data_IF_819698073521
#
_entry.id   IF_819698073521
#
_cell.length_a   1.000
_cell.length_b   1.000
_cell.length_c   1.000
_cell.angle_alpha   90.00
_cell.angle_beta   90.00
_cell.angle_gamma   90.00
#
_symmetry.space_group_name_H-M   'P 1'
#
loop_
_entity.id
_entity.type
_entity.pdbx_description
1 polymer ?
#
# COMPACT_ATOMS: atom_id res chain seq x y z
N UNK A 1 -9.86 23.18 16.10
CA UNK A 1 -10.16 22.58 15.21
C UNK A 1 -9.24 23.35 13.74
N UNK A 2 -9.04 24.69 14.62
CA UNK A 2 -7.85 24.79 12.98
C UNK A 2 -6.62 24.71 12.73
N UNK A 3 -5.96 23.68 13.91
CA UNK A 3 -4.18 23.21 13.72
C UNK A 3 -4.33 22.17 12.90
N UNK A 4 -5.44 20.99 12.76
CA UNK A 4 -5.10 20.25 11.74
C UNK A 4 -4.78 20.22 10.84
N UNK A 5 -5.37 21.54 10.02
CA UNK A 5 -5.35 21.51 8.58
C UNK A 5 -4.02 21.97 8.18
N UNK A 6 -3.01 22.79 9.13
CA UNK A 6 -1.89 23.38 9.16
C UNK A 6 -1.07 22.62 9.19
N UNK A 7 -1.03 21.11 9.45
CA UNK A 7 -0.29 20.12 9.51
C UNK A 7 -0.22 19.36 8.16
N UNK A 8 -1.23 18.97 7.32
CA UNK A 8 -0.86 19.00 5.82
C UNK A 8 -0.54 19.84 5.08
N UNK A 9 -0.60 20.78 5.44
CA UNK A 9 -0.21 22.31 4.22
C UNK A 9 1.02 22.12 4.82
N UNK A 10 1.82 21.92 5.89
CA UNK A 10 2.98 22.39 6.78
C UNK A 10 3.62 21.00 5.94
N UNK A 11 3.10 19.59 5.90
CA UNK A 11 3.96 18.34 5.30
C UNK A 11 4.21 18.64 4.19
N UNK A 12 3.03 19.14 3.18
CA UNK A 12 3.24 19.72 1.77
C UNK A 12 4.20 20.21 1.56
N UNK A 13 4.29 21.49 2.18
CA UNK A 13 4.93 23.05 2.09
C UNK A 13 6.79 22.47 2.34
N UNK A 14 6.73 21.53 3.60
CA UNK A 14 8.34 21.01 4.00
C UNK A 14 9.05 19.95 2.97
N UNK A 15 7.79 19.17 2.38
CA UNK A 15 8.15 18.66 1.07
C UNK A 15 9.09 19.10 -0.25
N UNK A 16 8.39 20.12 -0.12
CA UNK A 16 8.92 21.07 -1.17
C UNK A 16 10.63 21.70 -1.37
N UNK A 17 10.78 22.19 -0.17
CA UNK A 17 12.45 22.60 0.53
C UNK A 17 13.46 21.68 0.55
N UNK A 18 13.58 20.22 -0.04
CA UNK A 18 14.83 19.72 0.05
C UNK A 18 16.01 20.11 -0.02
N UNK A 19 16.10 21.80 -0.02
CA UNK A 19 17.55 22.52 -0.32
C UNK A 19 18.10 22.84 1.22
N UNK A 20 17.37 22.64 2.16
CA UNK A 20 17.41 22.82 3.84
C UNK A 20 17.42 21.71 4.42
N UNK A 21 18.28 21.34 5.44
CA UNK A 21 18.55 20.24 6.74
C UNK A 21 17.13 20.49 7.31
N UNK A 22 16.30 20.30 6.93
CA UNK A 22 14.66 20.46 8.01
C UNK A 22 14.79 19.16 9.10
N UNK A 23 16.05 18.14 8.42
CA UNK A 23 15.46 17.54 9.18
C UNK A 23 15.50 17.39 10.82
N UNK A 24 15.89 18.34 11.50
CA UNK A 24 16.12 18.43 12.98
C UNK A 24 14.29 19.13 13.22
N UNK A 25 13.88 19.83 12.35
CA UNK A 25 12.59 20.61 12.62
C UNK A 25 11.16 19.78 12.72
N UNK A 26 11.84 18.57 12.18
CA UNK A 26 11.14 17.43 11.62
C UNK A 26 10.65 16.82 12.69
N UNK A 27 11.91 16.29 13.07
CA UNK A 27 12.04 15.27 14.20
C UNK A 27 11.47 16.33 15.21
N UNK A 28 11.34 17.42 15.57
CA UNK A 28 10.87 18.27 16.51
C UNK A 28 9.24 18.12 16.50
N UNK A 29 8.75 18.43 15.56
CA UNK A 29 7.58 17.68 14.76
C UNK A 29 6.84 16.77 15.43
N UNK A 30 7.74 15.75 15.49
CA UNK A 30 7.09 14.33 15.11
C UNK A 30 7.14 14.32 16.86
N UNK A 31 8.08 14.85 17.63
CA UNK A 31 8.36 14.65 19.03
C UNK A 31 7.28 15.05 19.57
N UNK A 32 6.91 16.33 18.89
CA UNK A 32 5.82 16.83 19.88
C UNK A 32 4.23 16.74 19.60
N UNK A 33 4.09 15.48 18.60
CA UNK A 33 2.96 15.00 17.72
C UNK A 33 2.71 13.80 18.44
N UNK A 34 3.94 13.10 18.66
CA UNK A 34 4.20 11.87 19.73
C UNK A 34 3.54 12.11 21.72
N UNK A 35 3.90 13.40 22.05
CA UNK A 35 3.92 13.39 23.10
C UNK A 35 2.68 13.89 23.45
N UNK A 36 1.65 14.54 22.08
CA UNK A 36 0.77 14.78 22.06
C UNK A 36 -0.51 13.61 22.45
N UNK A 37 -0.31 12.73 21.71
CA UNK A 37 -0.65 11.16 21.07
C UNK A 37 -0.33 10.36 22.06
N UNK A 38 0.86 10.31 23.18
CA UNK A 38 1.43 8.90 23.42
C UNK A 38 0.51 8.48 24.27
N UNK A 39 -0.34 9.36 25.05
CA UNK A 39 -1.17 8.31 26.06
C UNK A 39 -2.88 7.48 25.56
N UNK A 40 -3.12 8.40 23.91
CA UNK A 40 -4.01 7.42 23.12
C UNK A 40 -3.27 6.87 22.07
N UNK A 41 -2.26 6.37 22.22
CA UNK A 41 -1.93 5.50 20.97
C UNK A 41 -2.26 4.15 21.07
N UNK A 42 -2.20 3.40 21.81
CA UNK A 42 -2.77 2.42 22.38
C UNK A 42 -4.43 2.18 22.10
N UNK A 43 -5.11 3.02 21.91
CA UNK A 43 -6.29 3.37 21.57
C UNK A 43 -6.47 3.54 19.94
N UNK A 44 -5.54 4.26 19.67
CA UNK A 44 -5.78 4.28 18.14
C UNK A 44 -5.09 3.45 17.34
N UNK A 45 -3.94 3.06 17.90
CA UNK A 45 -3.72 1.53 17.47
C UNK A 45 -5.17 0.33 17.45
N UNK A 46 -5.49 0.16 18.82
CA UNK A 46 -6.98 -0.66 18.66
C UNK A 46 -7.68 -0.31 17.41
N UNK A 47 -8.44 1.38 17.48
CA UNK A 47 -9.39 1.69 16.59
C UNK A 47 -8.74 1.13 15.13
N UNK A 48 -7.57 1.00 14.64
CA UNK A 48 -6.90 0.69 13.56
C UNK A 48 -6.95 -0.77 13.29
N UNK A 49 -6.99 -1.54 14.37
CA UNK A 49 -6.81 -2.95 14.17
C UNK A 49 -8.64 -3.32 13.90
N UNK A 50 -9.27 -2.42 15.04
CA UNK A 50 -10.70 -3.23 14.76
C UNK A 50 -10.90 -2.15 13.08
N UNK A 51 -10.71 -1.74 12.25
CA UNK A 51 -11.36 -0.75 11.07
C UNK A 51 -10.21 -1.84 10.13
N UNK A 52 -9.23 -2.12 10.31
CA UNK A 52 -8.43 -3.02 9.08
C UNK A 52 -8.33 -4.34 9.54
N UNK A 53 -8.60 -5.35 9.14
CA UNK A 53 -9.17 -6.42 9.10
C UNK A 53 -8.27 -7.96 8.58
N UNK A 54 -7.28 -8.35 8.69
CA UNK A 54 -6.77 -9.70 7.94
C UNK A 54 -7.57 -11.05 8.56
N UNK A 55 -7.79 -11.28 7.09
CA UNK A 55 -7.82 -12.99 7.01
C UNK A 55 -7.41 -13.67 5.91
N UNK A 56 -8.06 -14.93 6.11
CA UNK A 56 -7.52 -15.53 5.14
C UNK A 56 -5.93 -16.31 5.44
N UNK A 57 -5.43 -16.61 4.66
CA UNK A 57 -4.09 -17.74 4.82
C UNK A 57 -2.86 -17.48 5.40
N UNK A 58 -2.50 -18.14 6.67
CA UNK A 58 -1.81 -17.28 7.62
C UNK A 58 -0.51 -18.37 7.41
N UNK A 59 -0.61 -19.47 6.60
CA UNK A 59 0.93 -20.49 6.73
C UNK A 59 2.34 -19.61 6.80
N UNK A 60 3.23 -20.16 7.65
CA UNK A 60 3.90 -19.24 8.00
C UNK A 60 5.15 -19.42 7.35
N UNK A 61 5.63 -18.93 5.51
CA UNK A 61 6.08 -18.35 4.72
C UNK A 61 7.78 -18.43 5.31
N UNK A 62 8.47 -18.82 5.25
CA UNK A 62 9.51 -17.98 5.08
C UNK A 62 10.17 -16.72 4.42
N UNK A 63 9.87 -16.71 3.17
CA UNK A 63 9.64 -15.82 2.45
C UNK A 63 8.52 -15.77 1.27
N UNK A 64 8.09 -13.99 0.62
CA UNK A 64 7.14 -14.55 0.18
C UNK A 64 7.23 -12.74 -0.84
N UNK A 65 6.81 -12.65 -1.42
CA UNK A 65 6.20 -11.48 -2.43
C UNK A 65 5.07 -11.00 -2.59
N UNK A 66 4.41 -10.35 -1.47
CA UNK A 66 3.02 -10.12 -1.21
C UNK A 66 2.34 -8.98 -2.66
N UNK A 67 1.53 -9.19 -3.31
CA UNK A 67 1.01 -8.18 -3.83
C UNK A 67 -0.17 -8.04 -3.44
N UNK A 68 -0.92 -6.91 -3.26
CA UNK A 68 -2.32 -6.11 -2.97
C UNK A 68 -2.39 -5.22 -4.13
N UNK A 69 -4.13 -5.35 -3.99
CA UNK A 69 -5.00 -5.23 -4.54
C UNK A 69 -6.01 -4.66 -3.87
N UNK A 70 -7.07 -3.28 -3.70
CA UNK A 70 -6.13 -2.24 -4.95
C UNK A 70 -5.87 -1.89 -4.22
N UNK A 71 -5.22 -0.28 -4.73
CA UNK A 71 -4.06 1.01 -4.12
C UNK A 71 -5.01 0.94 -3.33
N UNK A 72 -6.30 1.93 -3.78
CA UNK A 72 -7.03 3.10 -3.20
C UNK A 72 -6.36 4.01 -3.74
N UNK A 73 -6.73 5.20 -2.89
CA UNK A 73 -6.06 6.47 -3.01
C UNK A 73 -4.37 6.65 -2.14
N UNK A 74 -4.62 6.05 -1.26
CA UNK A 74 -3.92 6.27 -0.35
C UNK A 74 -2.68 4.71 0.29
N UNK A 75 -3.37 3.70 -0.86
CA UNK A 75 -2.81 2.38 0.24
C UNK A 75 -2.87 2.44 1.47
N UNK A 76 -3.75 2.46 2.20
CA UNK A 76 -4.08 2.42 3.53
C UNK A 76 -3.55 1.06 4.13
N UNK A 77 -4.17 -0.17 3.64
CA UNK A 77 -3.94 -1.48 3.64
C UNK A 77 -2.22 -1.89 4.19
N UNK A 78 -2.11 -1.27 2.88
CA UNK A 78 -0.37 -1.63 2.50
C UNK A 78 0.71 -0.68 4.26
N UNK A 79 0.12 0.55 3.91
CA UNK A 79 0.82 1.10 5.16
C UNK A 79 0.63 0.48 6.64
N UNK A 80 -0.71 0.20 7.15
CA UNK A 80 -0.97 -0.31 8.50
C UNK A 80 -0.80 -2.06 8.62
N UNK A 81 -0.51 -2.79 7.57
CA UNK A 81 -0.29 -4.36 7.90
C UNK A 81 0.96 -4.46 7.48
N UNK A 82 1.83 -3.54 6.71
CA UNK A 82 3.16 -4.34 6.75
C UNK A 82 4.32 -2.91 7.08
N UNK A 83 4.08 -1.55 7.27
CA UNK A 83 4.67 -0.72 7.78
C UNK A 83 4.96 -0.22 9.67
N UNK A 84 3.20 -0.62 9.82
CA UNK A 84 3.11 -0.25 11.39
C UNK A 84 3.00 -1.21 12.06
N UNK A 85 2.58 -2.32 11.99
CA UNK A 85 2.51 -3.49 13.06
C UNK A 85 1.56 -3.29 13.52
N UNK A 86 0.54 -1.99 13.58
CA UNK A 86 -1.09 -1.76 14.07
C UNK A 86 -1.98 -2.69 13.54
N UNK A 87 -1.69 -4.02 12.93
CA UNK A 87 -2.88 -4.46 12.93
C UNK A 87 -2.76 -6.13 12.92
N UNK A 88 -3.65 -6.96 13.01
CA UNK A 88 -3.14 -8.16 13.10
C UNK A 88 -2.45 -9.21 11.53
N UNK A 89 -1.97 -8.29 10.71
CA UNK A 89 -0.93 -9.11 9.40
C UNK A 89 0.16 -10.65 10.33
N UNK A 90 0.14 -11.34 9.71
CA UNK A 90 0.47 -12.30 10.05
C UNK A 90 2.23 -12.31 9.87
N UNK A 91 2.75 -11.74 9.21
CA UNK A 91 3.89 -11.73 8.76
C UNK A 91 4.78 -10.70 9.34
N UNK A 92 6.28 -11.32 10.05
CA UNK A 92 7.11 -9.98 10.27
C UNK A 92 7.92 -10.01 9.29
N UNK A 93 9.14 -9.31 8.91
CA UNK A 93 9.85 -9.11 8.03
C UNK A 93 9.62 -8.88 6.54
N UNK A 94 8.88 -8.06 6.43
CA UNK A 94 8.21 -7.58 5.14
C UNK A 94 8.51 -6.62 4.74
N UNK A 95 9.22 -6.42 3.65
CA UNK A 95 9.85 -4.90 3.34
C UNK A 95 8.42 -4.13 2.55
N UNK A 96 8.28 -2.65 2.64
CA UNK A 96 7.10 -2.42 1.93
C UNK A 96 8.00 -1.51 0.41
N UNK A 97 7.50 -1.98 -0.62
CA UNK A 97 8.06 -1.52 -1.58
C UNK A 97 7.23 -0.17 -2.01
N UNK A 98 7.94 1.10 -2.07
CA UNK A 98 7.03 2.34 -2.41
C UNK A 98 7.57 2.83 -3.54
N UNK A 99 6.88 3.45 -4.28
CA UNK A 99 7.39 4.52 -5.55
C UNK A 99 8.42 5.61 -5.05
N UNK A 100 9.66 5.16 -6.11
CA UNK A 100 11.17 5.96 -5.50
C UNK A 100 10.79 7.51 -6.44
N UNK A 101 9.61 7.76 -6.47
CA UNK A 101 9.12 9.18 -6.56
C UNK A 101 8.44 9.80 -5.55
N UNK A 102 8.23 9.16 -4.85
CA UNK A 102 7.53 9.00 -3.57
C UNK A 102 9.06 9.80 -2.13
N UNK A 103 9.70 8.27 -2.71
CA UNK A 103 10.51 8.86 -1.50
C UNK A 103 11.26 10.06 -2.05
N UNK A 104 11.73 10.30 -3.30
CA UNK A 104 12.04 11.40 -3.85
C UNK A 104 11.21 12.89 -3.30
N UNK A 105 9.56 12.86 -3.58
CA UNK A 105 8.45 14.03 -3.57
C UNK A 105 8.37 14.38 -1.72
N UNK A 106 7.98 13.29 -1.21
CA UNK A 106 7.72 13.07 0.49
C UNK A 106 8.96 12.44 1.09
N UNK A 107 10.08 12.77 1.03
CA UNK A 107 10.87 11.59 2.03
C UNK A 107 11.05 11.78 3.77
N UNK A 108 9.65 12.37 4.05
CA UNK A 108 9.48 12.68 5.56
C UNK A 108 8.09 12.21 6.02
N UNK A 109 7.40 12.06 4.52
CA UNK A 109 6.04 10.79 5.14
C UNK A 109 6.38 9.99 5.70
N UNK A 110 7.04 9.43 5.00
CA UNK A 110 7.52 7.80 5.56
C UNK A 110 8.43 7.73 6.44
N UNK A 111 8.98 8.54 7.08
CA UNK A 111 10.07 8.53 8.87
C UNK A 111 8.80 8.54 9.44
N UNK A 112 7.89 8.88 9.31
CA UNK A 112 6.88 9.25 10.38
C UNK A 112 5.92 7.89 10.15
N UNK A 113 6.09 7.16 9.17
CA UNK A 113 5.26 5.54 9.00
C UNK A 113 6.25 4.53 9.20
N UNK A 114 7.21 4.41 9.28
CA UNK A 114 8.15 3.66 8.95
C UNK A 114 9.20 3.74 10.63
N UNK A 115 8.50 3.23 11.33
CA UNK A 115 9.05 3.19 12.62
C UNK A 115 10.20 1.66 12.37
N UNK A 116 10.33 1.07 11.25
CA UNK A 116 10.85 0.15 11.55
C UNK A 116 11.99 -0.04 10.28
N UNK A 117 12.23 0.81 9.79
CA UNK A 117 13.13 1.07 8.52
C UNK A 117 13.04 -0.18 7.39
N UNK A 118 11.94 -0.72 7.38
CA UNK A 118 11.52 -1.62 6.35
C UNK A 118 10.67 -1.22 4.93
N UNK A 119 11.04 0.19 4.27
CA UNK A 119 11.00 0.46 3.14
C UNK A 119 12.05 0.52 2.08
N UNK A 120 11.97 0.03 0.53
CA UNK A 120 12.62 -0.52 -0.76
C UNK A 120 11.70 0.96 -1.06
N UNK A 121 12.80 0.92 -2.17
CA UNK A 121 12.27 1.79 -3.53
C UNK A 121 11.34 0.97 -4.88
N UNK A 122 11.07 1.41 -5.76
CA UNK A 122 10.75 0.02 -5.88
C UNK A 122 11.29 -0.12 -7.78
N UNK A 123 12.53 0.01 -7.29
CA UNK A 123 13.84 0.02 -8.59
C UNK A 123 14.09 -1.51 -8.24
N UNK A 124 14.37 -2.15 -9.71
CA UNK A 124 14.09 -3.45 -9.67
C UNK A 124 15.60 -4.15 -8.80
N UNK A 125 16.85 -3.17 -9.14
CA UNK A 125 17.89 -3.70 -8.36
C UNK A 125 18.01 -3.87 -6.69
N UNK A 126 17.02 -2.98 -6.61
CA UNK A 126 16.80 -2.69 -5.07
C UNK A 126 15.71 -3.77 -4.33
N UNK A 127 14.82 -4.19 -4.70
CA UNK A 127 13.41 -5.27 -4.58
C UNK A 127 14.55 -6.69 -4.90
N UNK A 128 15.02 -6.86 -6.36
CA UNK A 128 16.02 -8.15 -6.51
C UNK A 128 16.92 -7.90 -5.15
N UNK A 129 17.55 -7.30 -4.62
CA UNK A 129 18.84 -7.38 -3.62
C UNK A 129 17.95 -7.68 -2.37
N UNK A 130 17.00 -7.06 -1.46
CA UNK A 130 16.20 -7.62 -0.17
C UNK A 130 15.52 -9.11 -0.69
N UNK A 131 15.36 -9.72 -1.90
CA UNK A 131 14.72 -10.73 -2.16
C UNK A 131 16.06 -12.21 -1.84
N UNK A 132 17.40 -10.95 -2.80
CA UNK A 132 18.34 -12.14 -2.60
C UNK A 132 18.58 -12.30 -0.92
N UNK A 133 18.44 -11.21 -0.08
CA UNK A 133 18.76 -11.35 1.21
C UNK A 133 17.98 -11.96 2.36
N UNK A 134 17.28 -12.91 1.50
CA UNK A 134 15.95 -13.22 2.39
C UNK A 134 14.81 -12.53 2.86
N UNK A 135 14.51 -11.59 2.64
CA UNK A 135 13.42 -10.73 2.96
C UNK A 135 12.32 -11.04 2.20
N UNK A 136 11.33 -11.19 2.83
CA UNK A 136 10.12 -10.99 1.77
C UNK A 136 9.41 -9.67 2.03
N UNK A 137 8.60 -9.07 0.23
CA UNK A 137 8.59 -7.88 0.23
C UNK A 137 6.83 -7.79 -0.12
N UNK A 138 6.23 -6.46 0.05
CA UNK A 138 5.48 -6.33 -0.41
C UNK A 138 5.07 -5.30 -1.14
N UNK A 139 3.76 -4.93 -2.28
CA UNK A 139 3.52 -3.87 -3.14
C UNK A 139 2.38 -4.28 -3.36
N UNK A 140 1.66 -2.67 -3.74
CA UNK A 140 0.22 -2.85 -4.61
C UNK A 140 0.92 -2.28 -6.26
N UNK A 141 0.94 -3.17 -6.61
CA UNK A 141 1.27 -3.87 -8.32
C UNK A 141 0.85 -2.73 -9.27
N UNK A 142 -0.50 -2.40 -9.20
CA UNK A 142 -1.61 -1.48 -10.01
C UNK A 142 -1.11 0.01 -9.60
N UNK A 143 -0.02 0.26 -8.49
CA UNK A 143 0.22 1.74 -8.00
C UNK A 143 -0.81 2.81 -7.82
N UNK A 144 -0.61 4.06 -8.41
CA UNK A 144 -1.38 4.98 -8.25
C UNK A 144 -2.32 5.02 -9.43
N UNK A 145 -1.59 4.27 -10.45
CA UNK A 145 -2.97 4.00 -11.62
C UNK A 145 -4.45 3.64 -11.26
N UNK A 146 -4.10 2.15 -10.52
CA UNK A 146 -4.99 1.71 -9.84
C UNK A 146 -5.91 2.54 -9.33
N UNK A 147 -5.84 2.98 -8.35
CA UNK A 147 -6.75 4.34 -7.88
C UNK A 147 -7.50 5.16 -8.61
N UNK A 148 -7.05 5.32 -10.20
CA UNK A 148 -8.14 5.93 -10.59
C UNK A 148 -9.14 5.05 -11.48
N UNK A 149 -9.28 3.82 -10.83
CA UNK A 149 -10.49 2.59 -11.36
C UNK A 149 -11.32 2.39 -9.98
N UNK A 150 -11.10 3.34 -9.09
CA UNK A 150 -11.63 2.94 -7.83
C UNK A 150 -12.86 2.69 -8.04
N UNK A 151 -14.14 1.94 -7.90
CA UNK A 151 -15.02 2.20 -7.66
C UNK A 151 -15.91 1.61 -6.44
N UNK A 152 -17.22 1.44 -5.59
CA UNK A 152 -17.47 0.86 -4.44
C UNK A 152 -17.46 -0.64 -4.14
N UNK A 153 -17.75 -0.63 -5.63
CA UNK A 153 -18.56 -1.97 -5.17
C UNK A 153 -17.40 -3.01 -6.55
N UNK A 154 -16.68 -2.48 -7.07
CA UNK A 154 -15.55 -3.11 -8.19
C UNK A 154 -14.17 -3.43 -7.92
N UNK A 155 -13.54 -3.83 -8.02
CA UNK A 155 -11.98 -4.33 -7.85
C UNK A 155 -11.58 -4.19 -9.25
N UNK A 156 -10.57 -3.46 -9.41
CA UNK A 156 -9.62 -3.24 -11.12
C UNK A 156 -7.91 -3.93 -10.27
N UNK A 157 -7.66 -4.62 -11.06
CA UNK A 157 -6.33 -4.74 -10.67
C UNK A 157 -5.57 -4.45 -11.70
N UNK A 158 -4.43 -4.20 -11.98
CA UNK A 158 -3.58 -3.59 -12.92
C UNK A 158 -2.33 -4.45 -12.65
N UNK A 159 -2.53 -5.82 -13.94
CA UNK A 159 -1.72 -6.73 -13.58
C UNK A 159 -1.02 -7.04 -14.92
N UNK A 160 -2.10 -6.77 -16.05
CA UNK A 160 -1.48 -7.57 -17.41
C UNK A 160 -0.33 -7.10 -18.20
N UNK A 161 0.41 -5.72 -17.94
CA UNK A 161 1.41 -4.82 -18.14
C UNK A 161 2.59 -5.03 -17.19
N UNK A 162 2.25 -5.98 -16.35
CA UNK A 162 2.93 -5.76 -15.00
C UNK A 162 4.15 -7.18 -15.22
N UNK A 163 5.16 -7.58 -16.66
CA UNK A 163 6.08 -8.11 -15.88
C UNK A 163 7.25 -8.38 -15.44
N UNK A 164 7.54 -7.14 -14.71
CA UNK A 164 9.27 -7.24 -13.76
C UNK A 164 9.11 -8.04 -13.00
N UNK A 165 7.27 -7.98 -11.74
CA UNK A 165 7.72 -8.65 -10.37
C UNK A 165 7.48 -10.26 -11.18
N UNK A 166 6.54 -10.43 -12.26
CA UNK A 166 6.94 -12.14 -12.27
C UNK A 166 8.23 -12.60 -13.04
N UNK A 167 8.90 -12.09 -13.33
CA UNK A 167 10.53 -12.40 -14.13
C UNK A 167 11.19 -12.10 -12.66
N UNK A 168 11.05 -11.52 -11.73
CA UNK A 168 11.98 -11.41 -10.45
C UNK A 168 11.34 -12.21 -9.49
N UNK A 169 10.29 -12.78 -9.13
CA UNK A 169 10.17 -13.83 -8.52
C UNK A 169 10.80 -15.80 -9.11
N UNK A 170 10.50 -15.59 -9.97
CA UNK A 170 11.23 -16.44 -11.17
C UNK A 170 13.00 -16.69 -11.16
N UNK A 171 13.13 -15.23 -10.80
CA UNK A 171 14.63 -15.18 -10.75
C UNK A 171 15.42 -15.22 -9.57
N UNK A 172 14.66 -15.54 -8.31
CA UNK A 172 14.94 -15.68 -7.23
C UNK A 172 14.25 -16.13 -6.47
N UNK A 173 13.10 -17.29 -7.05
CA UNK A 173 12.83 -18.45 -6.93
C UNK A 173 11.59 -18.55 -5.62
N UNK A 174 11.11 -16.83 -5.42
CA UNK A 174 10.32 -16.34 -4.10
C UNK A 174 9.17 -16.80 -4.18
N UNK A 175 8.30 -17.19 -3.88
CA UNK A 175 6.60 -17.21 -4.50
C UNK A 175 6.11 -16.25 -4.05
N UNK A 176 4.73 -15.96 -4.89
CA UNK A 176 4.10 -15.12 -5.58
C UNK A 176 2.76 -15.04 -4.27
N UNK A 177 1.58 -14.24 -3.30
CA UNK A 177 0.86 -14.43 -2.44
C UNK A 177 -0.28 -12.98 -2.86
N UNK A 178 -1.25 -13.41 -3.89
CA UNK A 178 -2.33 -12.46 -4.13
C UNK A 178 -2.93 -12.24 -2.46
N UNK A 179 -3.25 -10.89 -2.44
CA UNK A 179 -3.78 -9.85 -1.48
C UNK A 179 -4.63 -9.30 -1.92
N UNK A 180 -6.02 -9.28 -1.52
CA UNK A 180 -6.84 -8.35 -1.89
C UNK A 180 -7.79 -8.05 -0.29
N UNK A 181 -8.26 -6.40 -0.69
CA UNK A 181 -8.64 -5.23 0.26
C UNK A 181 -9.88 -5.33 -0.47
N UNK A 182 -10.82 -5.79 0.82
CA UNK A 182 -12.04 -4.83 0.33
C UNK A 182 -12.74 -3.54 1.29
N UNK A 183 -12.86 -2.46 0.46
CA UNK A 183 -13.47 -1.12 1.18
C UNK A 183 -12.01 -0.01 1.35
N UNK A 184 -11.30 -0.38 1.09
CA UNK A 184 -9.96 0.23 0.46
C UNK A 184 -10.20 1.58 -0.23
N UNK A 185 -11.10 1.17 -1.48
CA UNK A 185 -11.23 2.06 -2.17
C UNK A 185 -12.50 3.10 -1.52
N UNK A 186 -13.22 2.82 -0.29
CA UNK A 186 -14.38 3.41 0.13
C UNK A 186 -13.83 3.84 1.23
N UNK A 187 -12.30 4.27 1.83
CA UNK A 187 -11.99 5.22 2.70
C UNK A 187 -11.62 6.76 2.45
N UNK A 188 -11.43 6.78 0.97
CA UNK A 188 -11.12 7.98 0.48
C UNK A 188 -11.55 7.79 -0.64
N UNK A 189 -12.38 8.67 -1.32
CA UNK A 189 -12.78 9.29 -2.76
C UNK A 189 -11.79 10.22 -3.29
N UNK A 190 -11.73 10.12 -4.23
CA UNK A 190 -10.55 10.72 -5.05
C UNK A 190 -10.98 12.21 -5.50
N UNK A 191 -10.66 12.68 -5.04
CA UNK A 191 -10.68 14.75 -5.69
C UNK A 191 -10.00 15.00 -7.73
N UNK A 192 -10.44 14.31 -8.15
CA UNK A 192 -10.08 14.89 -9.41
C UNK A 192 -10.04 16.05 -10.23
N UNK A 193 -10.53 16.81 -9.38
CA UNK A 193 -10.70 18.44 -9.69
C UNK A 193 -9.84 19.28 -8.89
N UNK A 194 -8.69 18.70 -8.17
CA UNK A 194 -7.79 19.59 -7.53
C UNK A 194 -7.06 20.26 -8.57
N UNK A 195 -6.55 21.01 -8.04
CA UNK A 195 -5.55 22.44 -8.98
C UNK A 195 -4.14 21.05 -8.48
N UNK A 196 -3.76 20.75 -7.05
CA UNK A 196 -2.82 20.59 -6.89
C UNK A 196 -2.75 19.41 -7.71
N UNK A 197 -3.39 18.13 -8.09
CA UNK A 197 -3.65 16.97 -8.86
C UNK A 197 -3.06 17.52 -9.96
N UNK A 198 -3.47 18.20 -11.10
CA UNK A 198 -3.59 19.34 -11.91
C UNK A 198 -1.83 19.54 -11.78
N UNK A 199 -0.89 20.03 -11.26
CA UNK A 199 0.17 20.78 -10.94
C UNK A 199 1.18 19.39 -10.81
N UNK A 200 0.94 18.63 -9.64
CA UNK A 200 1.35 17.40 -9.90
C UNK A 200 1.66 16.39 -10.96
N UNK A 201 0.65 16.42 -11.79
CA UNK A 201 0.32 15.55 -13.53
C UNK A 201 1.39 16.46 -14.19
N UNK A 202 0.77 17.45 -14.14
CA UNK A 202 1.95 18.49 -15.29
C UNK A 202 3.42 18.33 -15.00
N UNK A 203 4.13 18.20 -13.36
CA UNK A 203 5.38 18.13 -13.25
C UNK A 203 5.66 16.70 -13.71
N UNK A 204 5.11 15.58 -13.21
CA UNK A 204 5.58 14.38 -13.23
C UNK A 204 4.84 13.55 -14.07
N UNK A 205 3.69 14.01 -14.79
CA UNK A 205 3.49 12.53 -15.61
C UNK A 205 2.30 11.77 -15.16
N UNK A 206 2.42 11.72 -13.91
CA UNK A 206 1.67 11.12 -13.04
C UNK A 206 0.02 12.04 -12.65
N UNK A 207 -0.77 11.03 -12.61
CA UNK A 207 -1.82 11.12 -12.11
C UNK A 207 -2.68 10.75 -10.71
N UNK A 208 -2.17 11.77 -10.18
CA UNK A 208 -2.31 11.32 -8.45
C UNK A 208 -3.54 12.11 -8.21
N UNK A 209 -4.74 11.01 -7.97
CA UNK A 209 -5.80 11.20 -7.18
C UNK A 209 -5.47 11.85 -5.53
N UNK A 210 -5.55 13.19 -4.94
CA UNK A 210 -5.42 13.46 -3.52
C UNK A 210 -7.18 13.33 -2.84
N UNK A 211 -6.82 12.85 -1.89
CA UNK A 211 -8.38 12.55 -0.96
C UNK A 211 -9.09 13.68 -0.81
N UNK A 212 -10.61 13.54 -1.44
CA UNK A 212 -10.94 14.33 -0.57
C UNK A 212 -11.15 14.82 0.65
N UNK A 213 -11.33 16.21 0.91
CA UNK A 213 -11.49 16.65 2.16
C UNK A 213 -12.44 15.96 3.43
N UNK A 214 -13.77 15.93 2.79
CA UNK A 214 -14.33 15.04 3.76
C UNK A 214 -14.46 13.36 3.73
N UNK A 215 -13.58 12.71 3.00
CA UNK A 215 -12.08 11.94 3.58
C UNK A 215 -11.60 11.85 4.26
N UNK A 216 -10.80 12.87 4.40
CA UNK A 216 -10.08 13.16 5.35
C UNK A 216 -10.62 13.16 6.82
N UNK A 217 -11.60 13.93 6.54
CA UNK A 217 -12.17 14.58 7.84
C UNK A 217 -12.92 13.04 8.35
N UNK A 218 -13.84 12.66 7.55
CA UNK A 218 -13.92 10.96 8.17
C UNK A 218 -12.91 9.98 8.36
N UNK A 219 -11.98 9.68 8.14
CA UNK A 219 -10.47 9.16 8.10
C UNK A 219 -9.65 9.56 9.70
N UNK A 220 -10.01 10.83 9.89
CA UNK A 220 -9.73 11.62 11.18
C UNK A 220 -10.20 10.77 12.38
N UNK A 221 -11.74 10.25 12.55
CA UNK A 221 -12.49 9.81 13.45
C UNK A 221 -11.60 9.16 13.96
N UNK A 222 -10.98 8.05 13.41
CA UNK A 222 -9.88 7.00 13.51
C UNK A 222 -9.31 7.25 14.65
N UNK A 223 -8.81 8.12 15.07
CA UNK A 223 -8.26 8.69 16.33
C UNK A 223 -8.96 8.37 17.49
N UNK A 224 -10.20 8.63 17.64
CA UNK A 224 -11.49 8.73 18.48
C UNK A 224 -11.84 7.73 18.72
N UNK A 225 -12.43 6.95 17.69
CA UNK A 225 -12.90 5.49 17.56
C UNK A 225 -12.86 4.82 15.83
N UNK A 226 -13.09 3.37 16.01
CA UNK A 226 -12.75 2.41 14.60
C UNK A 226 -13.59 3.39 13.44
N UNK A 227 -13.33 3.15 12.37
CA UNK A 227 -14.37 3.33 11.30
C UNK A 227 -15.82 2.59 10.73
N UNK A 228 -16.66 3.56 10.60
CA UNK A 228 -17.87 2.63 10.78
C UNK A 228 -18.24 1.80 9.53
N UNK A 229 -17.46 1.67 8.18
CA UNK A 229 -17.01 0.82 7.09
C UNK A 229 -15.05 0.26 7.33
N UNK A 230 -15.48 -0.77 7.43
CA UNK A 230 -14.24 -1.67 8.02
C UNK A 230 -13.47 -1.72 6.19
N UNK A 231 -12.22 -2.54 6.65
CA UNK A 231 -11.59 -2.58 5.51
C UNK A 231 -11.13 -4.09 5.65
N UNK A 232 -11.36 -4.74 4.71
CA UNK A 232 -10.89 -6.17 5.09
C UNK A 232 -9.91 -6.75 3.99
N UNK A 233 -9.30 -7.08 4.46
CA UNK A 233 -7.98 -7.80 3.63
C UNK A 233 -7.72 -9.18 3.68
N UNK A 234 -7.79 -10.17 2.46
CA UNK A 234 -7.76 -11.35 2.42
C UNK A 234 -6.32 -11.51 1.78
N UNK A 235 -5.70 -12.49 2.40
CA UNK A 235 -4.47 -13.24 2.54
C UNK A 235 -4.47 -14.49 1.56
N UNK A 236 -4.69 -14.64 0.25
CA UNK A 236 -4.74 -15.76 -0.98
C UNK A 236 -3.50 -16.72 -0.44
N UNK A 237 -3.47 -18.06 -1.10
CA UNK A 237 -2.65 -19.12 -1.11
C UNK A 237 -1.23 -18.78 -1.46
N UNK A 238 -0.18 -18.94 -1.73
CA UNK A 238 1.39 -18.63 -2.11
C UNK A 238 1.11 -19.82 -3.67
N UNK A 239 1.56 -19.10 -4.95
CA UNK A 239 1.86 -19.07 -6.18
C UNK A 239 3.84 -20.05 -6.27
N UNK A 240 3.84 -20.85 -5.86
CA UNK A 240 4.95 -21.36 -6.34
C UNK A 240 6.02 -21.47 -7.64
N UNK A 241 7.32 -20.98 -7.69
CA UNK A 241 7.87 -20.30 -8.82
C UNK A 241 9.08 -21.34 -9.03
N UNK A 242 9.11 -22.56 -8.00
CA UNK A 242 10.25 -23.14 -8.23
C UNK A 242 11.54 -22.23 -7.72
N UNK A 243 12.97 -23.15 -8.17
CA UNK A 243 14.66 -23.00 -8.13
C UNK A 243 14.38 -21.79 -9.02
N UNK A 244 15.01 -20.75 -8.35
CA UNK A 244 15.84 -19.14 -9.08
C UNK A 244 16.66 -19.78 -10.37
N UNK A 245 15.82 -18.97 -11.37
CA UNK A 245 16.52 -19.15 -12.50
C UNK A 245 16.15 -17.85 -13.78
N UNK A 246 16.74 -18.06 -14.68
CA UNK A 246 16.42 -16.52 -15.83
C UNK A 246 15.33 -17.69 -16.76
N UNK A 247 14.07 -16.94 -16.17
CA UNK A 247 12.92 -17.09 -17.04
C UNK A 247 13.37 -16.73 -18.44
N UNK A 248 12.22 -17.14 -19.11
CA UNK A 248 11.64 -16.63 -20.74
C UNK A 248 10.49 -15.96 -20.37
N UNK A 249 10.28 -15.80 -21.47
CA UNK A 249 9.18 -14.40 -21.62
C UNK A 249 8.16 -15.18 -21.81
N UNK A 250 7.82 -16.38 -21.72
CA UNK A 250 6.86 -17.53 -22.05
C UNK A 250 6.23 -18.27 -20.48
N UNK A 251 7.69 -18.41 -19.38
CA UNK A 251 7.17 -18.29 -17.76
C UNK A 251 6.81 -17.15 -17.35
N UNK A 252 7.50 -15.98 -18.21
CA UNK A 252 6.65 -15.03 -17.02
C UNK A 252 5.26 -14.64 -17.40
N UNK A 253 4.87 -15.21 -18.32
CA UNK A 253 3.13 -14.67 -19.25
C UNK A 253 2.71 -15.83 -18.30
N UNK A 254 2.89 -16.92 -18.51
CA UNK A 254 2.51 -18.18 -17.60
C UNK A 254 1.93 -18.06 -15.82
N UNK A 255 3.61 -17.11 -15.26
CA UNK A 255 2.63 -16.90 -13.94
C UNK A 255 2.42 -15.83 -14.13
N UNK A 256 2.12 -15.15 -14.81
CA UNK A 256 1.35 -13.89 -14.38
C UNK A 256 -0.09 -14.47 -14.64
N UNK A 257 -0.36 -15.02 -15.33
CA UNK A 257 -1.58 -15.56 -16.06
C UNK A 257 -2.30 -16.80 -14.76
N UNK A 258 -1.40 -17.39 -14.56
CA UNK A 258 -1.39 -18.06 -12.70
C UNK A 258 -1.75 -16.98 -11.81
N UNK A 259 -1.22 -15.97 -11.87
CA UNK A 259 -1.90 -14.87 -10.73
C UNK A 259 -2.86 -14.41 -10.71
N UNK A 260 -3.14 -13.93 -12.36
CA UNK A 260 -4.57 -13.64 -12.19
C UNK A 260 -5.68 -14.27 -12.02
N UNK A 261 -5.54 -15.74 -12.34
CA UNK A 261 -6.64 -16.59 -11.65
C UNK A 261 -6.20 -17.18 -10.43
N UNK A 262 -5.40 -17.29 -9.44
CA UNK A 262 -5.36 -17.45 -8.00
C UNK A 262 -5.99 -16.02 -7.41
N UNK A 263 -6.04 -14.67 -8.25
CA UNK A 263 -6.57 -13.46 -7.83
C UNK A 263 -7.97 -13.53 -8.15
N UNK A 264 -8.59 -13.78 -8.98
CA UNK A 264 -9.89 -14.47 -9.69
C UNK A 264 -10.52 -15.42 -8.35
N UNK A 265 -10.11 -16.54 -8.65
CA UNK A 265 -10.47 -17.75 -7.61
C UNK A 265 -10.41 -17.02 -5.70
N UNK A 266 -9.80 -16.20 -5.35
CA UNK A 266 -9.54 -14.99 -3.76
C UNK A 266 -10.98 -14.11 -3.94
N UNK A 267 -10.95 -13.60 -5.18
CA UNK A 267 -11.86 -12.83 -5.43
C UNK A 267 -13.39 -13.38 -5.25
N UNK A 268 -13.49 -14.74 -6.39
CA UNK A 268 -15.05 -15.13 -6.05
C UNK A 268 -15.06 -15.92 -4.65
N UNK A 269 -14.21 -16.27 -3.87
CA UNK A 269 -14.27 -17.36 -2.95
C UNK A 269 -14.79 -15.93 -1.05
N UNK A 270 -14.66 -14.98 -2.03
CA UNK A 270 -14.39 -13.84 -0.35
C UNK A 270 -15.17 -12.48 -0.78
N UNK A 271 -15.50 -12.30 -2.00
CA UNK A 271 -15.85 -11.18 -2.21
C UNK A 271 -17.20 -10.59 -1.74
N UNK A 272 -17.89 -9.65 -0.98
CA UNK A 272 -18.40 -8.76 -0.68
C UNK A 272 -20.31 -8.89 -1.30
N UNK A 273 -21.10 -9.50 -1.14
CA UNK A 273 -22.42 -9.61 -1.62
C UNK A 273 -22.35 -8.11 -2.83
N UNK A 274 -22.17 -7.03 -1.90
CA UNK A 274 -22.41 -6.03 -2.89
C UNK A 274 -21.55 -5.71 -3.50
N UNK A 275 -20.42 -6.58 -4.04
CA UNK A 275 -19.51 -6.26 -4.81
C UNK A 275 -19.92 -7.32 -6.51
N UNK A 276 -19.34 -6.72 -7.68
CA UNK A 276 -19.57 -6.63 -8.66
C UNK A 276 -19.15 -8.65 -9.02
N UNK A 277 -19.41 -9.29 -10.13
CA UNK A 277 -19.49 -10.66 -10.16
C UNK A 277 -18.03 -10.66 -10.33
N UNK A 278 -17.28 -10.13 -10.82
CA UNK A 278 -15.83 -10.25 -11.53
C UNK A 278 -15.02 -9.15 -11.27
N UNK A 279 -13.87 -9.61 -10.66
CA UNK A 279 -12.88 -8.57 -11.07
C UNK A 279 -11.95 -7.92 -12.00
N UNK A 280 -11.75 -6.29 -12.92
CA UNK A 280 -11.48 -6.39 -13.81
C UNK A 280 -10.11 -6.59 -13.74
N UNK A 281 -8.86 -6.40 -14.90
CA UNK A 281 -8.28 -7.02 -15.24
C UNK A 281 -7.87 -5.61 -15.99
N UNK A 282 -6.86 -4.69 -16.17
CA UNK A 282 -6.21 -3.85 -16.93
C UNK A 282 -4.69 -4.10 -17.45
#
# INVERSE_FOLDING_TARGET
MCFHNIYGIILCFLSITKWISIKPIITWINNVIYEWYKDDFDRIKQNIRDTFIVKGNTTNMKQAIYLLHPHGVCSLTHAFHINTEFTNWPYRNVYSVVSHIIDKVFPFAFDFINDSNRMITSVYSSIKGALQDGKSTSMCLGNFTEGQYDDEHRITAIVKKRKGIFKMAIETGVPIIPVLSYGEQNVFKKDNTSIISKIVYNLTGIQWSLPDIDGIIKWMKIFKKPLDKKVVTYIGDPIEVGEARTPTSMEIDELRNKYMDALRKLYKDTKPVDYEDEIVFV
#
